data_IF_753090105418
#
_entry.id   IF_753090105418
#
_cell.length_a   1.000
_cell.length_b   1.000
_cell.length_c   1.000
_cell.angle_alpha   90.00
_cell.angle_beta   90.00
_cell.angle_gamma   90.00
#
_symmetry.space_group_name_H-M   'P 1'
#
loop_
_entity.id
_entity.type
_entity.pdbx_description
1 polymer ?
#
# COMPACT_ATOMS: atom_id res chain seq x y z
N UNK A 1 26.34 11.25 16.89
CA UNK A 1 25.10 11.09 15.29
C UNK A 1 24.00 10.88 16.16
N UNK A 2 22.92 11.73 15.29
CA UNK A 2 21.34 11.53 15.15
C UNK A 2 20.78 9.84 15.35
N UNK A 3 19.69 9.85 15.72
CA UNK A 3 19.25 8.27 14.91
C UNK A 3 18.24 7.94 13.82
N UNK A 4 19.02 7.66 13.00
CA UNK A 4 18.35 7.51 11.49
C UNK A 4 17.16 6.75 11.92
N UNK A 5 15.95 7.24 11.11
CA UNK A 5 14.77 6.50 11.27
C UNK A 5 14.76 4.92 9.69
N UNK A 6 13.91 4.73 9.56
CA UNK A 6 13.80 3.82 8.37
C UNK A 6 12.55 3.21 8.52
N UNK A 7 11.98 3.28 7.18
CA UNK A 7 10.88 2.67 6.49
C UNK A 7 11.22 1.49 5.73
N UNK A 8 10.84 0.22 5.85
CA UNK A 8 9.91 -1.05 4.85
C UNK A 8 9.41 -1.19 4.49
N UNK A 9 8.93 -0.84 2.88
CA UNK A 9 7.89 -1.58 2.18
C UNK A 9 8.37 -3.02 0.81
N UNK A 10 7.72 -3.83 2.20
CA UNK A 10 7.95 -4.87 1.29
C UNK A 10 6.58 -5.45 1.05
N UNK A 11 6.25 -5.71 -0.64
CA UNK A 11 5.36 -6.31 -1.28
C UNK A 11 5.33 -7.67 -1.50
N UNK A 12 5.05 -8.09 -0.32
CA UNK A 12 4.31 -9.29 -0.17
C UNK A 12 3.86 -10.31 -1.05
N UNK A 13 3.38 -9.80 -2.30
CA UNK A 13 2.98 -10.60 -3.38
C UNK A 13 3.73 -10.87 -4.07
N UNK A 14 4.72 -10.37 -4.75
CA UNK A 14 5.95 -10.02 -5.48
C UNK A 14 7.30 -10.89 -5.08
N UNK A 15 7.39 -10.80 -3.84
CA UNK A 15 8.34 -11.51 -2.74
C UNK A 15 7.59 -11.95 -1.24
N UNK A 16 6.77 -12.84 -1.92
CA UNK A 16 6.47 -13.94 -0.57
C UNK A 16 7.62 -14.62 0.16
N UNK A 17 6.95 -15.17 1.36
CA UNK A 17 7.82 -15.61 2.21
C UNK A 17 7.98 -17.06 1.66
N UNK A 18 9.53 -17.39 2.08
CA UNK A 18 9.80 -19.00 1.00
C UNK A 18 9.25 -20.25 1.95
N UNK A 19 8.76 -21.09 0.89
CA UNK A 19 8.29 -22.09 1.92
C UNK A 19 8.93 -22.45 2.91
N UNK A 20 8.45 -23.20 4.35
CA UNK A 20 8.79 -23.29 5.56
C UNK A 20 9.61 -22.51 6.30
N UNK A 21 9.77 -21.34 6.15
CA UNK A 21 10.25 -20.27 6.64
C UNK A 21 9.19 -19.41 8.20
N UNK A 22 9.48 -19.23 8.97
CA UNK A 22 8.61 -18.49 9.94
C UNK A 22 8.50 -16.73 9.83
N UNK A 23 7.41 -16.16 9.09
CA UNK A 23 7.31 -15.06 8.92
C UNK A 23 8.18 -14.19 9.75
N UNK A 24 8.55 -14.59 11.36
CA UNK A 24 8.87 -13.99 12.29
C UNK A 24 10.51 -13.87 11.99
N UNK A 25 11.31 -14.73 11.40
CA UNK A 25 12.52 -14.71 11.14
C UNK A 25 12.78 -14.07 9.98
N UNK A 26 11.95 -13.99 8.92
CA UNK A 26 11.82 -13.43 7.66
C UNK A 26 11.84 -12.18 7.86
N UNK A 27 11.25 -11.35 9.01
CA UNK A 27 11.24 -9.98 9.61
C UNK A 27 12.45 -9.58 10.37
N UNK A 28 13.17 -10.45 11.27
CA UNK A 28 13.84 -10.34 12.11
C UNK A 28 15.27 -9.98 10.85
N UNK A 29 15.56 -11.42 9.22
CA UNK A 29 16.83 -10.76 8.80
C UNK A 29 16.18 -9.43 8.18
N UNK A 30 15.26 -9.31 7.90
CA UNK A 30 14.52 -7.57 7.28
C UNK A 30 15.21 -6.82 8.15
N UNK A 31 15.25 -6.64 9.11
CA UNK A 31 15.37 -5.90 10.59
C UNK A 31 16.95 -5.85 10.27
N UNK A 32 17.19 -7.03 10.55
CA UNK A 32 18.88 -6.90 10.51
C UNK A 32 19.71 -6.35 9.16
N UNK A 33 19.15 -6.57 7.62
CA UNK A 33 19.84 -5.60 7.01
C UNK A 33 19.69 -4.38 7.32
N UNK A 34 18.49 -3.87 7.59
CA UNK A 34 18.29 -2.46 7.49
C UNK A 34 19.53 -1.86 9.02
N UNK A 35 19.61 -2.92 9.76
CA UNK A 35 20.50 -2.20 10.88
C UNK A 35 22.02 -2.33 10.05
N UNK A 36 22.40 -3.67 9.40
CA UNK A 36 23.82 -3.53 8.93
C UNK A 36 24.50 -2.93 7.82
N UNK A 37 22.98 -1.76 7.49
CA UNK A 37 23.79 -0.44 6.53
C UNK A 37 24.66 0.13 7.77
N UNK A 38 24.54 0.34 8.47
CA UNK A 38 25.57 1.29 9.73
C UNK A 38 24.61 2.28 10.14
N UNK A 39 23.85 2.76 9.89
CA UNK A 39 23.22 4.05 10.28
C UNK A 39 22.20 4.25 10.93
N UNK A 40 21.15 3.02 10.68
CA UNK A 40 19.86 2.88 11.71
C UNK A 40 20.46 2.28 12.71
N UNK A 41 20.53 2.73 14.15
CA UNK A 41 20.81 2.23 15.43
C UNK A 41 20.08 0.75 15.65
N UNK A 42 20.70 0.00 16.07
CA UNK A 42 20.23 -1.76 16.34
C UNK A 42 19.04 -1.46 17.29
N UNK A 43 17.86 -2.03 16.93
CA UNK A 43 16.98 -1.59 17.62
C UNK A 43 16.44 -0.16 17.56
N UNK A 44 16.37 0.40 16.59
CA UNK A 44 15.90 1.74 16.14
C UNK A 44 14.41 1.94 15.80
N UNK A 45 14.23 2.72 15.28
CA UNK A 45 12.90 3.17 15.00
C UNK A 45 12.78 3.07 13.52
N UNK A 46 12.50 1.47 13.10
CA UNK A 46 12.09 1.06 12.03
C UNK A 46 10.86 0.05 11.55
N UNK A 47 9.96 0.66 10.73
CA UNK A 47 8.79 0.76 10.43
C UNK A 47 8.96 -0.13 9.10
N UNK A 48 7.90 -1.61 9.18
CA UNK A 48 7.43 -2.32 8.38
C UNK A 48 6.48 -2.60 8.02
N UNK A 49 6.00 -2.32 6.48
CA UNK A 49 4.67 -2.52 6.29
C UNK A 49 4.84 -3.92 4.74
N UNK A 50 4.07 -4.64 4.87
CA UNK A 50 3.62 -5.64 4.30
C UNK A 50 2.41 -5.24 3.24
N UNK A 51 3.16 -4.77 1.64
CA UNK A 51 2.11 -4.64 1.04
C UNK A 51 1.76 -5.85 0.35
N UNK A 52 0.29 -5.36 -0.59
CA UNK A 52 0.46 -6.90 -1.29
C UNK A 52 -1.55 -6.67 -2.00
N UNK A 53 -1.63 -6.59 -3.50
CA UNK A 53 -2.96 -6.46 -3.99
C UNK A 53 -3.93 -7.87 -3.69
N UNK A 54 -3.34 -8.97 -3.46
CA UNK A 54 -3.79 -10.08 -3.04
C UNK A 54 -3.80 -11.00 -1.82
N UNK A 55 -3.36 -9.92 -0.59
CA UNK A 55 -3.21 -10.49 0.77
C UNK A 55 -4.12 -11.73 1.25
N UNK A 56 -5.28 -12.33 0.77
CA UNK A 56 -5.67 -13.35 1.15
C UNK A 56 -5.20 -14.23 0.50
N UNK A 57 -4.70 -14.43 -0.64
CA UNK A 57 -4.62 -15.96 -1.41
C UNK A 57 -3.24 -15.28 -1.47
N UNK A 58 -2.15 -14.38 -1.35
CA UNK A 58 -0.44 -14.49 -1.19
C UNK A 58 -0.23 -13.46 -0.02
N UNK A 59 -0.08 -13.43 0.40
CA UNK A 59 0.38 -14.92 1.81
C UNK A 59 -0.60 -15.70 2.14
N UNK A 60 -1.82 -15.11 2.00
CA UNK A 60 -2.60 -15.99 2.97
C UNK A 60 -3.24 -15.37 4.54
N UNK A 61 -4.11 -16.08 4.83
CA UNK A 61 -5.04 -14.98 6.63
C UNK A 61 -4.02 -15.42 7.42
N UNK A 62 -3.62 -17.01 7.47
CA UNK A 62 -2.64 -17.04 8.43
C UNK A 62 -1.33 -16.47 8.38
N UNK A 63 -0.87 -16.47 7.32
CA UNK A 63 0.74 -15.67 7.25
C UNK A 63 -0.07 -13.98 7.83
N UNK A 64 -0.98 -13.47 7.22
CA UNK A 64 -1.52 -12.38 7.59
C UNK A 64 -1.56 -11.93 8.96
N UNK A 65 -2.34 -12.97 9.58
CA UNK A 65 -2.15 -13.48 11.15
C UNK A 65 -0.90 -13.33 12.49
N UNK A 66 0.13 -13.75 11.61
CA UNK A 66 1.57 -14.03 12.29
C UNK A 66 1.85 -12.70 11.79
N UNK A 67 2.31 -11.66 10.73
CA UNK A 67 2.94 -10.65 10.37
C UNK A 67 1.92 -9.96 11.61
N UNK A 68 0.77 -9.75 11.98
CA UNK A 68 0.17 -8.77 12.36
C UNK A 68 0.47 -9.28 13.56
N UNK A 69 0.27 -10.37 14.05
CA UNK A 69 0.90 -10.48 15.52
C UNK A 69 2.34 -10.26 15.82
N UNK A 70 3.01 -9.78 15.20
CA UNK A 70 4.66 -9.16 14.98
C UNK A 70 4.98 -8.16 14.93
N UNK A 71 3.21 -7.44 14.84
CA UNK A 71 3.25 -5.66 14.37
C UNK A 71 3.68 -4.98 13.18
N UNK A 72 3.35 -6.14 12.21
CA UNK A 72 3.87 -5.78 10.82
C UNK A 72 2.16 -5.43 10.23
N UNK A 73 2.61 -4.10 9.91
CA UNK A 73 1.56 -3.20 9.00
C UNK A 73 0.80 -3.95 7.77
N UNK A 74 0.04 -4.57 7.68
CA UNK A 74 -0.67 -4.56 6.34
C UNK A 74 -1.37 -3.51 5.64
N UNK A 75 -0.94 -3.85 4.19
CA UNK A 75 -1.71 -2.71 3.28
C UNK A 75 -1.74 -3.68 1.96
N UNK A 76 -3.49 -3.24 1.66
CA UNK A 76 -3.57 -4.42 0.08
C UNK A 76 -3.45 -2.51 -0.66
N UNK A 77 -2.45 -2.76 -1.60
CA UNK A 77 -2.31 -1.63 -2.74
C UNK A 77 -1.59 -2.30 -3.52
N UNK A 78 -1.95 -2.18 -5.11
CA UNK A 78 -0.37 -2.61 -6.18
C UNK A 78 0.44 -1.77 -6.36
N UNK A 79 0.30 -0.56 -5.60
CA UNK A 79 1.02 0.55 -5.91
C UNK A 79 1.69 1.47 -4.51
N UNK A 80 3.29 1.77 -4.45
CA UNK A 80 3.33 2.25 -2.98
C UNK A 80 4.33 3.39 -3.55
N UNK A 81 4.40 4.00 -4.43
CA UNK A 81 5.64 4.86 -4.62
C UNK A 81 5.24 6.54 -3.66
N UNK A 82 3.73 6.34 -3.88
CA UNK A 82 3.12 7.80 -2.80
C UNK A 82 3.65 7.54 -1.57
N UNK A 83 3.69 6.04 -0.73
CA UNK A 83 4.15 5.96 0.65
C UNK A 83 5.83 6.20 0.51
N UNK A 84 6.28 6.31 -0.18
CA UNK A 84 7.66 6.67 -0.03
C UNK A 84 7.75 8.47 -0.21
N UNK A 85 6.88 8.80 -0.72
CA UNK A 85 6.82 10.28 -0.70
C UNK A 85 6.43 11.00 0.57
N UNK A 86 5.11 10.45 1.29
CA UNK A 86 4.21 10.80 2.28
C UNK A 86 5.50 10.55 3.16
N UNK A 87 6.17 9.49 3.13
CA UNK A 87 7.18 9.36 4.37
C UNK A 87 8.21 10.51 4.24
N UNK A 88 9.06 10.23 3.45
CA UNK A 88 10.08 11.49 2.99
C UNK A 88 9.31 12.57 3.28
N UNK A 89 8.47 13.26 3.34
CA UNK A 89 8.05 14.48 3.59
C UNK A 89 7.47 14.43 5.42
N UNK A 90 6.91 13.27 5.87
CA UNK A 90 7.45 13.30 7.26
C UNK A 90 8.50 12.84 8.16
N UNK A 91 9.47 12.91 7.24
CA UNK A 91 10.88 12.27 7.88
C UNK A 91 11.87 12.74 7.10
N UNK A 92 12.40 14.16 7.30
CA UNK A 92 13.22 14.63 6.37
C UNK A 92 15.05 13.94 6.99
N UNK A 93 15.59 13.96 5.85
CA UNK A 93 16.92 13.36 5.34
C UNK A 93 17.86 13.73 6.98
N UNK A 94 18.51 12.87 7.65
CA UNK A 94 19.01 11.21 6.75
C UNK A 94 18.28 10.79 7.52
N UNK A 95 17.43 9.74 6.13
CA UNK A 95 16.69 8.75 6.85
C UNK A 95 16.76 6.88 5.57
N UNK A 96 16.21 6.02 6.01
CA UNK A 96 16.64 5.10 5.47
C UNK A 96 15.74 4.54 4.87
N UNK A 97 15.21 4.06 3.51
CA UNK A 97 14.16 3.22 3.01
C UNK A 97 14.76 2.36 2.42
N UNK A 98 14.42 0.61 2.91
CA UNK A 98 14.42 -0.46 2.15
C UNK A 98 12.89 -0.42 1.45
N UNK A 99 13.47 -1.00 0.10
CA UNK A 99 12.27 -1.71 -0.57
C UNK A 99 12.26 -2.90 -1.51
N UNK A 100 11.74 -3.82 -0.30
CA UNK A 100 11.57 -5.53 -1.10
C UNK A 100 10.44 -5.23 -2.23
N UNK A 101 10.78 -6.15 -3.17
CA UNK A 101 10.03 -6.65 -4.16
C UNK A 101 10.67 -6.86 -5.66
N UNK A 102 9.85 -7.43 -6.42
CA UNK A 102 10.85 -8.03 -7.83
C UNK A 102 11.33 -7.36 -8.99
N UNK A 103 12.32 -7.84 -9.22
CA UNK A 103 13.43 -7.24 -9.65
C UNK A 103 12.95 -5.94 -11.12
N UNK A 104 11.93 -6.69 -11.66
CA UNK A 104 10.90 -5.99 -12.81
C UNK A 104 10.80 -4.50 -11.73
N UNK A 105 9.78 -4.71 -10.97
CA UNK A 105 8.83 -3.62 -10.05
C UNK A 105 10.12 -2.71 -9.20
N UNK A 106 11.29 -3.24 -9.22
CA UNK A 106 12.60 -2.10 -8.67
C UNK A 106 12.88 -1.70 -9.71
N UNK A 107 12.82 -1.99 -10.99
CA UNK A 107 13.50 -1.25 -12.02
C UNK A 107 12.47 0.16 -12.40
N UNK A 108 11.22 -0.75 -12.42
CA UNK A 108 9.82 0.80 -12.70
C UNK A 108 10.04 2.04 -11.46
N UNK A 109 10.41 1.56 -10.58
CA UNK A 109 10.62 2.61 -9.62
C UNK A 109 11.98 2.79 -9.54
N UNK A 110 12.67 2.31 -10.39
CA UNK A 110 14.11 3.00 -10.59
C UNK A 110 14.43 4.82 -10.23
N UNK A 111 13.67 5.28 -11.14
CA UNK A 111 13.47 7.01 -10.92
C UNK A 111 12.87 7.91 -9.44
N UNK A 112 12.04 7.43 -9.50
CA UNK A 112 11.55 7.50 -8.09
C UNK A 112 12.89 7.22 -6.83
N UNK A 113 13.40 6.19 -6.69
CA UNK A 113 14.38 5.59 -5.82
C UNK A 113 15.64 6.76 -6.02
N UNK A 114 16.39 6.93 -7.10
CA UNK A 114 17.08 8.24 -7.92
C UNK A 114 16.46 9.31 -7.10
N UNK A 115 15.47 10.01 -7.54
CA UNK A 115 14.47 11.06 -6.68
C UNK A 115 15.10 11.58 -5.34
N UNK A 116 14.94 10.24 -4.64
CA UNK A 116 15.10 9.98 -3.48
C UNK A 116 16.36 10.02 -2.45
N UNK A 117 17.45 9.19 -3.51
CA UNK A 117 18.46 9.45 -3.33
C UNK A 117 19.36 10.39 -3.26
N UNK A 118 18.83 11.38 -4.38
CA UNK A 118 19.55 12.98 -4.74
C UNK A 118 19.00 13.91 -3.76
N UNK A 119 18.01 13.42 -2.59
CA UNK A 119 17.25 14.34 -1.56
C UNK A 119 18.38 13.50 -0.80
N UNK A 120 18.67 12.75 -0.55
CA UNK A 120 19.54 12.49 0.78
C UNK A 120 19.10 11.55 1.23
N UNK A 121 18.28 10.58 1.04
CA UNK A 121 17.78 9.74 1.47
C UNK A 121 18.46 7.89 1.24
N UNK A 122 18.88 7.60 1.95
CA UNK A 122 19.44 6.67 1.55
C UNK A 122 18.22 5.27 1.17
N UNK A 123 18.54 4.88 -0.29
CA UNK A 123 17.74 3.64 -0.49
C UNK A 123 18.62 2.25 -0.41
N UNK A 124 17.90 1.43 0.11
CA UNK A 124 18.20 -0.21 -0.08
C UNK A 124 17.41 -0.91 -0.61
N UNK A 125 17.53 -1.67 -1.39
CA UNK A 125 16.70 -2.41 -2.79
C UNK A 125 17.06 -4.30 -2.58
N UNK A 126 16.02 -4.66 -2.46
CA UNK A 126 16.15 -6.18 -2.26
C UNK A 126 15.37 -6.53 -3.10
N UNK A 127 15.34 -7.75 -3.59
CA UNK A 127 14.06 -8.96 -4.46
C UNK A 127 14.85 -10.42 -4.39
N UNK A 128 15.78 -10.66 -3.68
CA UNK A 128 16.05 -12.24 -3.26
C UNK A 128 16.31 -12.51 -1.80
N UNK A 129 15.65 -13.32 -1.57
CA UNK A 129 15.61 -14.18 -0.05
C UNK A 129 17.05 -15.06 0.10
N UNK A 130 17.57 -15.28 -1.05
CA UNK A 130 18.91 -16.35 -0.65
C UNK A 130 19.94 -15.10 -0.50
N UNK A 131 19.87 -14.09 -1.66
CA UNK A 131 20.77 -12.99 -0.92
C UNK A 131 21.07 -12.62 0.47
N UNK A 132 19.36 -12.49 1.34
CA UNK A 132 19.08 -11.82 2.36
C UNK A 132 19.57 -12.85 3.63
N UNK A 133 19.60 -14.44 3.28
CA UNK A 133 19.92 -15.72 4.16
C UNK A 133 21.04 -15.70 4.05
N UNK A 134 21.84 -15.57 3.14
CA UNK A 134 23.11 -16.14 3.32
C UNK A 134 24.26 -15.31 3.71
N UNK A 135 24.10 -14.51 4.72
CA UNK A 135 25.08 -14.09 5.75
C UNK A 135 24.84 -15.12 6.87
N UNK A 136 25.66 -15.57 7.37
CA UNK A 136 25.86 -16.38 8.68
C UNK A 136 25.83 -14.84 9.83
N UNK A 137 24.88 -14.56 10.15
CA UNK A 137 24.43 -13.75 11.18
C UNK A 137 24.13 -14.94 12.09
N UNK A 138 25.21 -14.70 13.44
CA UNK A 138 24.81 -15.17 14.20
C UNK A 138 23.42 -14.28 15.37
N UNK A 139 22.32 -15.23 15.79
CA UNK A 139 21.08 -14.99 15.82
C UNK A 139 21.07 -14.38 17.32
N UNK A 140 22.07 -13.40 17.82
CA UNK A 140 21.91 -12.57 18.42
C UNK A 140 20.33 -12.07 19.27
N UNK A 141 19.73 -12.26 20.05
CA UNK A 141 18.11 -12.12 20.13
C UNK A 141 17.55 -10.60 20.46
N UNK A 142 17.58 -10.49 19.04
CA UNK A 142 17.63 -8.47 18.62
C UNK A 142 15.77 -8.74 18.50
N UNK A 143 15.16 -7.81 20.10
CA UNK A 143 14.38 -7.58 20.52
C UNK A 143 13.80 -6.88 19.00
N UNK A 144 12.63 -6.88 18.77
CA UNK A 144 11.64 -6.17 17.55
C UNK A 144 11.34 -5.13 18.04
N UNK A 145 11.74 -4.20 17.29
CA UNK A 145 11.07 -2.46 17.48
C UNK A 145 10.29 -1.95 16.46
N UNK A 146 9.17 -2.90 16.36
CA UNK A 146 8.68 -2.21 14.17
C UNK A 146 7.55 -1.69 14.99
N UNK A 147 7.52 -0.21 14.19
CA UNK A 147 6.52 0.87 14.30
C UNK A 147 5.64 0.75 12.92
N UNK A 148 4.78 1.25 12.97
CA UNK A 148 4.11 1.34 11.63
C UNK A 148 4.40 3.01 10.92
N UNK A 149 4.80 3.12 9.85
CA UNK A 149 4.68 4.52 9.16
C UNK A 149 3.48 4.39 8.68
N UNK A 150 2.42 3.89 8.27
CA UNK A 150 1.09 3.92 8.34
C UNK A 150 0.02 4.46 9.02
N UNK A 151 -0.62 5.34 8.87
CA UNK A 151 -1.72 6.05 10.00
C UNK A 151 -2.42 4.97 10.35
N UNK A 152 -3.12 3.52 10.07
CA UNK A 152 -3.32 2.29 10.31
C UNK A 152 -2.50 0.86 10.36
N UNK A 153 -2.36 0.21 11.16
CA UNK A 153 -1.83 -1.10 10.76
C UNK A 153 -2.22 -2.27 9.59
N UNK A 154 -4.02 -1.46 9.73
CA UNK A 154 -4.31 -2.55 8.40
C UNK A 154 -5.09 -1.50 7.50
N UNK A 155 -4.66 -1.30 6.13
CA UNK A 155 -5.52 -0.48 5.55
C UNK A 155 -5.66 -1.15 4.27
N UNK A 156 -6.50 -0.75 3.48
CA UNK A 156 -6.99 -0.49 2.01
C UNK A 156 -6.98 0.48 1.17
N UNK A 157 -6.26 0.11 0.27
CA UNK A 157 -6.06 1.45 -0.67
C UNK A 157 -7.27 1.53 -1.50
N UNK A 158 -7.36 0.40 -2.50
CA UNK A 158 -8.61 -0.03 -3.48
C UNK A 158 -9.64 0.74 -2.71
N UNK A 159 -9.99 0.48 -1.56
CA UNK A 159 -11.46 1.11 -0.42
C UNK A 159 -11.31 2.34 0.03
N UNK A 160 -10.09 2.80 0.35
CA UNK A 160 -9.66 3.75 1.17
C UNK A 160 -10.12 3.60 2.52
N UNK A 161 -10.00 2.69 3.31
CA UNK A 161 -10.56 2.03 4.42
C UNK A 161 -9.59 1.68 5.45
N UNK A 162 -9.08 2.65 6.52
CA UNK A 162 -8.44 1.55 7.76
C UNK A 162 -9.09 0.87 8.66
N UNK A 163 -9.03 -0.46 8.24
CA UNK A 163 -9.35 -1.57 9.27
C UNK A 163 -9.70 -0.62 11.29
N UNK A 164 -10.41 -1.47 11.92
CA UNK A 164 -9.84 -1.50 13.48
C UNK A 164 -9.35 -2.90 13.69
N UNK A 165 -9.37 -4.24 13.14
CA UNK A 165 -8.87 -5.25 13.47
C UNK A 165 -8.71 -5.76 12.07
N UNK A 166 -7.47 -6.72 12.37
CA UNK A 166 -7.18 -8.11 11.54
C UNK A 166 -8.76 -8.55 10.43
N UNK A 167 -9.49 -8.71 11.99
CA UNK A 167 -10.81 -9.40 11.06
C UNK A 167 -11.47 -8.90 10.54
N UNK A 168 -11.96 -7.42 10.81
CA UNK A 168 -12.33 -6.46 9.97
C UNK A 168 -11.71 -6.68 8.59
N UNK A 169 -9.88 -6.52 8.74
CA UNK A 169 -9.24 -5.92 7.38
C UNK A 169 -10.17 -7.24 6.42
N UNK A 170 -9.16 -8.53 6.84
CA UNK A 170 -9.61 -9.73 6.36
C UNK A 170 -11.09 -9.82 5.56
N UNK A 171 -12.33 -9.41 6.64
CA UNK A 171 -13.64 -9.26 5.91
C UNK A 171 -13.85 -8.34 4.92
N UNK A 172 -12.98 -7.53 5.22
CA UNK A 172 -13.35 -6.64 4.22
C UNK A 172 -12.76 -7.03 3.00
N UNK A 173 -11.57 -7.32 2.74
CA UNK A 173 -10.67 -8.06 1.69
C UNK A 173 -11.84 -9.37 1.00
N UNK A 174 -12.02 -10.05 1.25
CA UNK A 174 -13.20 -11.01 0.84
C UNK A 174 -14.58 -10.58 0.56
N UNK A 175 -14.55 -9.18 0.58
CA UNK A 175 -16.14 -8.14 0.70
C UNK A 175 -16.85 -7.99 -0.50
N UNK A 176 -17.90 -8.22 -1.28
CA UNK A 176 -18.17 -8.00 -2.49
C UNK A 176 -18.27 -6.45 -3.34
N UNK A 177 -17.90 -5.50 -2.02
CA UNK A 177 -17.67 -4.19 -2.21
C UNK A 177 -16.26 -3.46 -2.35
N UNK A 178 -15.56 -4.71 -2.01
CA UNK A 178 -13.91 -5.00 -2.23
C UNK A 178 -13.50 -5.15 -3.81
N UNK A 179 -14.50 -6.90 -4.27
CA UNK A 179 -14.03 -6.94 -5.43
C UNK A 179 -14.68 -6.52 -6.86
N UNK A 180 -15.54 -5.23 -6.35
CA UNK A 180 -16.44 -4.46 -7.09
C UNK A 180 -14.92 -2.85 -6.95
N UNK A 181 -14.25 -2.95 -6.17
CA UNK A 181 -13.32 -1.48 -5.68
C UNK A 181 -12.52 -2.31 -6.92
N UNK A 182 -11.60 -3.49 -6.93
CA UNK A 182 -10.56 -3.72 -7.47
C UNK A 182 -10.98 -3.56 -8.79
N UNK A 183 -12.22 -4.15 -9.61
CA UNK A 183 -12.51 -3.85 -10.88
C UNK A 183 -12.91 -2.35 -11.23
N UNK A 184 -13.47 -1.63 -10.51
CA UNK A 184 -13.64 -0.33 -10.65
C UNK A 184 -12.46 0.38 -11.07
N UNK A 185 -10.48 0.27 -9.97
CA UNK A 185 -9.89 0.92 -10.38
C UNK A 185 -8.88 0.22 -11.80
N UNK A 186 -9.02 -1.44 -11.94
CA UNK A 186 -8.98 -1.66 -13.08
C UNK A 186 -9.04 -1.11 -14.42
N UNK A 187 -10.70 -1.08 -14.50
CA UNK A 187 -11.51 -0.31 -15.68
C UNK A 187 -11.20 0.70 -15.54
N UNK A 188 -10.96 1.80 -15.04
CA UNK A 188 -10.54 3.29 -15.06
C UNK A 188 -8.72 3.18 -15.40
N UNK A 189 -8.19 2.57 -15.13
CA UNK A 189 -6.78 2.52 -15.55
C UNK A 189 -6.90 2.16 -16.86
N UNK A 190 -7.54 0.89 -17.41
CA UNK A 190 -7.50 0.49 -19.05
C UNK A 190 -8.82 1.23 -19.58
N UNK A 191 -9.32 2.39 -19.29
CA UNK A 191 -10.63 3.41 -19.87
C UNK A 191 -11.63 2.07 -20.55
N UNK A 192 -11.95 1.27 -19.59
CA UNK A 192 -12.90 0.58 -20.32
C UNK A 192 -14.48 1.39 -19.96
N UNK A 193 -15.54 1.05 -21.07
CA UNK A 193 -16.68 1.33 -21.02
C UNK A 193 -17.76 0.86 -20.07
N UNK A 194 -17.76 1.15 -18.50
CA UNK A 194 -18.31 0.55 -18.07
C UNK A 194 -19.79 1.01 -18.16
N UNK A 195 -20.36 1.53 -19.37
CA UNK A 195 -21.75 1.77 -19.25
C UNK A 195 -22.05 0.37 -20.69
N UNK A 196 -21.78 -0.08 -20.86
CA UNK A 196 -21.67 -1.53 -21.77
C UNK A 196 -22.19 -2.51 -21.28
N UNK A 197 -22.67 -3.38 -21.08
CA UNK A 197 -23.03 -4.76 -20.22
C UNK A 197 -21.56 -5.61 -20.44
N UNK A 198 -21.57 -5.66 -21.84
CA UNK A 198 -20.42 -6.67 -22.33
C UNK A 198 -19.03 -6.52 -21.54
N UNK A 199 -18.89 -5.32 -21.18
CA UNK A 199 -17.87 -5.00 -20.78
C UNK A 199 -17.40 -5.74 -19.05
N UNK A 200 -18.32 -5.73 -18.34
CA UNK A 200 -18.54 -5.78 -17.50
C UNK A 200 -18.65 -7.35 -16.81
N UNK A 201 -17.92 -7.81 -15.75
CA UNK A 201 -16.95 -8.71 -15.22
C UNK A 201 -18.52 -9.92 -14.66
N UNK A 202 -19.55 -10.08 -15.21
CA UNK A 202 -20.53 -10.33 -14.68
C UNK A 202 -20.44 -12.46 -14.68
N UNK A 203 -21.19 -12.58 -13.38
CA UNK A 203 -21.01 -14.00 -13.34
C UNK A 203 -20.04 -14.61 -12.10
N UNK A 204 -19.83 -13.40 -11.72
CA UNK A 204 -18.62 -13.70 -10.38
C UNK A 204 -19.68 -14.33 -9.35
N UNK A 205 -20.74 -13.66 -8.88
CA UNK A 205 -21.42 -13.65 -7.52
C UNK A 205 -22.66 -12.62 -8.45
N UNK A 206 -23.89 -13.24 -7.73
CA UNK A 206 -24.85 -12.22 -7.72
C UNK A 206 -24.93 -10.74 -7.20
N UNK A 207 -24.41 -11.19 -5.90
CA UNK A 207 -24.22 -9.83 -5.59
C UNK A 207 -23.35 -8.85 -6.10
N UNK A 208 -22.03 -9.10 -6.53
CA UNK A 208 -21.25 -8.30 -7.05
C UNK A 208 -21.98 -8.08 -8.79
N UNK A 209 -22.99 -8.76 -9.20
CA UNK A 209 -23.66 -8.67 -10.58
C UNK A 209 -24.49 -7.50 -10.32
N UNK A 210 -25.40 -7.43 -8.93
CA UNK A 210 -26.09 -6.46 -8.42
C UNK A 210 -25.65 -5.36 -8.52
N UNK A 211 -24.77 -5.21 -7.97
CA UNK A 211 -23.75 -3.90 -7.87
C UNK A 211 -23.06 -3.22 -9.43
N UNK A 212 -22.49 -3.87 -9.94
CA UNK A 212 -22.31 -4.16 -11.43
C UNK A 212 -23.33 -3.28 -12.16
N UNK A 213 -24.48 -3.86 -12.24
CA UNK A 213 -25.65 -3.31 -12.95
C UNK A 213 -25.78 -1.57 -12.05
N UNK A 214 -25.95 -1.40 -10.60
CA UNK A 214 -26.64 -0.14 -10.09
C UNK A 214 -25.65 0.62 -10.83
N UNK A 215 -24.09 0.14 -11.06
CA UNK A 215 -23.07 1.80 -11.25
C UNK A 215 -23.39 1.64 -12.69
N UNK A 216 -22.98 0.51 -14.00
CA UNK A 216 -23.48 1.40 -14.62
C UNK A 216 -24.71 1.60 -15.34
N UNK A 217 -25.83 1.71 -14.60
CA UNK A 217 -27.58 2.47 -14.99
C UNK A 217 -27.01 3.59 -14.29
N UNK A 218 -26.44 3.80 -13.30
CA UNK A 218 -26.28 5.11 -12.65
C UNK A 218 -25.29 5.95 -13.37
N UNK A 219 -24.05 5.26 -14.17
CA UNK A 219 -23.31 6.07 -15.73
C UNK A 219 -24.23 6.40 -16.96
N UNK A 220 -24.73 5.32 -16.77
CA UNK A 220 -26.01 5.86 -18.57
C UNK A 220 -26.39 7.41 -17.97
N UNK A 221 -27.35 7.31 -17.08
CA UNK A 221 -28.06 8.08 -16.38
C UNK A 221 -27.32 9.30 -16.35
N UNK A 222 -25.86 9.52 -15.81
CA UNK A 222 -24.76 10.67 -15.76
C UNK A 222 -24.65 11.19 -17.10
N UNK A 223 -24.41 10.59 -18.27
CA UNK A 223 -24.00 10.73 -19.39
C UNK A 223 -24.91 10.87 -20.26
N UNK A 224 -26.26 10.62 -20.16
CA UNK A 224 -26.98 11.12 -21.01
C UNK A 224 -27.98 12.07 -20.12
N UNK A 225 -27.54 12.87 -18.85
CA UNK A 225 -28.14 13.94 -18.23
C UNK A 225 -27.03 15.19 -18.91
N UNK A 226 -25.76 14.71 -19.28
CA UNK A 226 -24.98 15.64 -19.63
C UNK A 226 -25.02 16.38 -20.83
N UNK A 227 -25.67 15.48 -21.61
CA UNK A 227 -26.25 15.77 -23.20
C UNK A 227 -27.28 17.21 -22.93
N UNK A 228 -28.00 17.10 -22.04
CA UNK A 228 -29.26 18.42 -21.81
C UNK A 228 -28.56 19.77 -21.25
N UNK A 229 -27.54 19.81 -20.67
CA UNK A 229 -26.94 21.07 -19.94
C UNK A 229 -26.22 21.80 -21.38
N UNK A 230 -26.07 21.74 -22.44
CA UNK A 230 -25.63 22.85 -23.07
C UNK A 230 -26.40 24.17 -23.16
N UNK A 231 -27.04 24.39 -22.32
CA UNK A 231 -27.53 25.96 -22.52
C UNK A 231 -26.32 26.97 -22.84
N UNK A 232 -26.79 28.35 -23.53
CA UNK A 232 -25.65 29.20 -23.97
C UNK A 232 -24.70 29.59 -22.19
N UNK A 233 -23.06 29.62 -22.86
CA UNK A 233 -22.53 30.09 -22.02
C UNK A 233 -22.63 31.69 -21.67
N UNK A 234 -22.91 31.60 -20.33
CA UNK A 234 -22.91 33.03 -19.54
C UNK A 234 -21.94 33.02 -19.07
N UNK A 235 -21.18 33.80 -18.95
CA UNK A 235 -19.80 34.36 -18.48
C UNK A 235 -19.28 34.17 -17.29
N UNK A 236 -18.13 33.45 -17.47
CA UNK A 236 -17.23 32.95 -16.06
C UNK A 236 -16.87 34.45 -15.44
N UNK A 237 -16.75 34.08 -13.84
CA UNK A 237 -15.94 35.01 -13.01
C UNK A 237 -15.74 34.04 -12.00
N UNK A 238 -15.05 34.32 -11.13
CA UNK A 238 -13.52 33.54 -10.76
C UNK A 238 -13.89 33.00 -9.17
N UNK A 239 -12.98 32.16 -9.24
CA UNK A 239 -12.72 31.59 -7.88
C UNK A 239 -12.29 32.41 -6.65
N UNK A 240 -11.73 31.33 -5.35
CA UNK A 240 -11.77 31.61 -3.65
C UNK A 240 -12.81 32.15 -2.91
N UNK A 241 -12.86 31.42 -1.74
CA UNK A 241 -11.94 30.30 -1.04
C UNK A 241 -12.28 29.99 0.00
N UNK A 242 -11.99 28.09 0.15
CA UNK A 242 -12.41 28.26 1.34
C UNK A 242 -11.75 28.46 2.68
N UNK A 243 -12.41 29.19 3.36
CA UNK A 243 -11.53 29.12 5.06
C UNK A 243 -11.70 28.08 5.65
N UNK A 244 -10.79 27.55 6.31
CA UNK A 244 -10.57 26.53 7.37
C UNK A 244 -10.73 27.18 8.70
N UNK A 245 -11.77 27.11 9.47
CA UNK A 245 -12.09 27.95 10.63
C UNK A 245 -11.59 26.88 11.69
N UNK A 246 -10.64 26.76 12.67
CA UNK A 246 -10.17 25.98 13.98
C UNK A 246 -11.04 26.06 14.65
N UNK A 247 -11.91 25.00 15.01
CA UNK A 247 -12.42 24.67 16.63
C UNK A 247 -11.71 25.30 17.64
N UNK A 248 -11.87 25.55 18.43
CA UNK A 248 -11.28 25.38 19.76
C UNK A 248 -11.68 24.56 20.91
N UNK A 249 -11.35 23.89 21.26
CA UNK A 249 -11.57 22.79 22.19
C UNK A 249 -11.48 23.69 23.39
N UNK A 250 -12.34 23.73 24.73
CA UNK A 250 -12.61 24.25 25.81
C UNK A 250 -11.57 24.12 26.77
#
# INVERSE_FOLDING_TARGET
MAVEKAMVLWNISNCPIPDGHDPLMVVQRIQAAVEKSGYVRRNGEISITAIGDKLTEVPGEDVMRRLSSIGIALKNADEYQMDLYDWADENPPPGTMMVIDGHEQLGWLAGTLSELEDKGFRILKQWDWAALFSDEQETTTTSLVVNSSVKSPWFCEVCFVAAPSLEDFTTHLKSVKHAYGEWDRHASKNNVDRTDPANLPFGRSNELDLLLNQDMVRRQMLTSGRGRRRGPLGPLRPRHTFNLTHSKAS
#
